data_IF_414837163876
#
_entry.id   IF_414837163876
#
_cell.length_a   1.000
_cell.length_b   1.000
_cell.length_c   1.000
_cell.angle_alpha   90.00
_cell.angle_beta   90.00
_cell.angle_gamma   90.00
#
_symmetry.space_group_name_H-M   'P 1'
#
loop_
_entity.id
_entity.type
_entity.pdbx_description
1 polymer ?
#
# COMPACT_ATOMS: atom_id res chain seq x y z
N UNK A 1 -16.74 -22.41 4.06
CA UNK A 1 -17.87 -21.48 5.17
C UNK A 1 -18.47 -22.33 5.98
N UNK A 2 -19.67 -23.67 5.57
CA UNK A 2 -20.21 -23.82 6.58
C UNK A 2 -19.89 -24.11 7.49
N UNK A 3 -17.96 -25.63 7.40
CA UNK A 3 -18.02 -25.63 8.14
C UNK A 3 -17.24 -24.96 9.09
N UNK A 4 -16.52 -24.27 9.07
CA UNK A 4 -16.11 -23.25 9.92
C UNK A 4 -17.38 -22.72 11.10
N UNK A 5 -18.37 -22.41 10.45
CA UNK A 5 -19.34 -21.64 11.05
C UNK A 5 -19.89 -22.98 11.98
N UNK A 6 -20.13 -24.09 11.51
CA UNK A 6 -20.50 -25.11 12.57
C UNK A 6 -19.34 -25.69 13.48
N UNK A 7 -18.04 -25.73 13.13
CA UNK A 7 -16.85 -26.43 13.98
C UNK A 7 -16.61 -25.32 14.99
N UNK A 8 -16.37 -24.01 14.51
CA UNK A 8 -15.38 -23.10 15.14
C UNK A 8 -15.93 -21.65 14.80
N UNK A 9 -16.97 -21.06 15.54
CA UNK A 9 -17.59 -20.24 14.15
C UNK A 9 -16.78 -19.17 14.32
N UNK A 10 -16.32 -18.77 16.00
CA UNK A 10 -15.41 -17.92 16.11
C UNK A 10 -14.26 -17.67 15.22
N UNK A 11 -13.91 -18.95 14.34
CA UNK A 11 -12.29 -18.67 13.70
C UNK A 11 -12.78 -17.64 12.47
N UNK A 12 -11.33 -16.85 12.49
CA UNK A 12 -10.91 -16.52 11.54
C UNK A 12 -10.61 -16.93 10.22
N UNK A 13 -10.64 -16.88 9.00
CA UNK A 13 -10.62 -17.65 7.54
C UNK A 13 -9.48 -16.36 6.80
N UNK A 14 -7.97 -16.65 6.85
CA UNK A 14 -6.95 -16.15 6.21
C UNK A 14 -7.28 -16.90 4.75
N UNK A 15 -7.82 -16.39 3.38
CA UNK A 15 -7.53 -17.10 2.22
C UNK A 15 -6.28 -16.59 1.42
N UNK A 16 -5.50 -17.69 1.19
CA UNK A 16 -3.93 -17.56 0.39
C UNK A 16 -4.48 -17.73 -1.02
N UNK A 17 -5.61 -18.28 -1.52
CA UNK A 17 -6.36 -18.66 -2.70
C UNK A 17 -6.90 -17.63 -3.71
N UNK A 18 -5.76 -17.98 -4.96
CA UNK A 18 -6.48 -17.07 -5.94
C UNK A 18 -7.60 -17.51 -6.89
N UNK A 19 -8.43 -16.35 -7.34
CA UNK A 19 -8.17 -15.10 -7.06
C UNK A 19 -8.63 -14.08 -6.33
N UNK A 20 -7.66 -13.92 -5.18
CA UNK A 20 -7.45 -13.45 -3.68
C UNK A 20 -8.51 -12.34 -3.58
N UNK A 21 -8.78 -11.43 -4.62
CA UNK A 21 -9.53 -10.15 -4.00
C UNK A 21 -10.98 -10.63 -4.56
N UNK A 22 -11.50 -11.41 -5.59
CA UNK A 22 -12.60 -12.03 -6.10
C UNK A 22 -13.00 -12.93 -4.92
N UNK A 23 -12.45 -14.11 -4.93
CA UNK A 23 -13.08 -14.50 -3.66
C UNK A 23 -13.21 -13.83 -1.87
N UNK A 24 -12.31 -12.91 -1.88
CA UNK A 24 -13.05 -12.26 -0.85
C UNK A 24 -14.15 -11.11 -0.68
N UNK A 25 -13.90 -11.06 -1.77
CA UNK A 25 -15.59 -10.40 -2.78
C UNK A 25 -16.83 -11.25 -2.65
N UNK A 26 -16.48 -12.35 -3.25
CA UNK A 26 -18.04 -13.35 -3.14
C UNK A 26 -18.22 -13.29 -1.70
N UNK A 27 -16.97 -13.70 -1.13
CA UNK A 27 -17.39 -14.41 0.54
C UNK A 27 -18.28 -12.51 0.74
N UNK A 28 -17.41 -11.70 1.21
CA UNK A 28 -18.16 -10.04 1.14
C UNK A 28 -19.84 -10.02 0.94
N UNK A 29 -19.49 -10.07 -0.45
CA UNK A 29 -21.20 -10.20 -1.07
C UNK A 29 -22.14 -11.11 -1.05
N UNK A 30 -22.01 -12.52 -1.09
CA UNK A 30 -22.91 -13.16 -1.40
C UNK A 30 -22.61 -14.11 0.36
N UNK A 31 -22.56 -13.92 1.40
CA UNK A 31 -22.14 -14.26 2.82
C UNK A 31 -22.71 -13.70 4.14
N UNK A 32 -23.42 -13.84 4.94
CA UNK A 32 -22.89 -12.72 6.45
C UNK A 32 -21.49 -13.59 6.94
N UNK A 33 -20.78 -14.15 6.37
CA UNK A 33 -19.34 -14.47 6.89
C UNK A 33 -18.21 -13.18 7.06
N UNK A 34 -18.43 -12.52 8.14
CA UNK A 34 -17.70 -11.22 8.72
C UNK A 34 -15.79 -11.56 8.91
N UNK A 35 -15.56 -12.98 9.32
CA UNK A 35 -14.54 -12.73 10.13
C UNK A 35 -13.24 -13.09 9.00
N UNK A 36 -13.24 -12.60 7.57
CA UNK A 36 -12.69 -13.17 6.57
C UNK A 36 -11.60 -12.20 6.09
N UNK A 37 -10.40 -12.58 5.46
CA UNK A 37 -9.40 -11.69 5.18
C UNK A 37 -8.78 -12.35 4.11
N UNK A 38 -8.55 -12.09 2.65
CA UNK A 38 -7.39 -12.39 1.73
C UNK A 38 -6.17 -11.76 1.90
N UNK A 39 -5.12 -12.35 1.69
CA UNK A 39 -3.86 -12.12 1.69
C UNK A 39 -3.39 -11.99 0.29
N UNK A 40 -2.34 -11.18 0.01
CA UNK A 40 -1.18 -11.16 -0.78
C UNK A 40 0.31 -10.87 -0.45
N UNK A 41 1.48 -11.24 -1.29
CA UNK A 41 2.32 -11.32 -1.18
C UNK A 41 2.87 -9.65 -2.07
N UNK A 42 2.25 -9.32 -2.85
CA UNK A 42 2.45 -7.79 -3.41
C UNK A 42 2.79 -6.63 -2.40
N UNK A 43 2.55 -6.03 -1.38
CA UNK A 43 2.74 -5.11 -0.07
C UNK A 43 4.02 -5.22 0.13
N UNK A 44 4.49 -6.87 0.45
CA UNK A 44 5.71 -6.99 0.94
C UNK A 44 6.31 -6.69 -0.31
N UNK A 45 6.95 -7.41 -1.78
CA UNK A 45 7.42 -7.24 -2.42
C UNK A 45 7.51 -5.84 -2.66
N UNK A 46 6.63 -4.85 -2.66
CA UNK A 46 6.44 -3.18 -2.47
C UNK A 46 7.60 -2.48 -1.54
N UNK A 47 7.24 -3.34 -0.28
CA UNK A 47 8.40 -2.79 0.73
C UNK A 47 9.83 -2.93 0.61
N UNK A 48 10.63 -4.13 -0.14
CA UNK A 48 11.94 -4.64 -0.15
C UNK A 48 11.98 -3.69 -1.50
N UNK A 49 11.45 -3.50 -2.51
CA UNK A 49 11.94 -2.99 -3.52
C UNK A 49 11.97 -1.33 -3.32
N UNK A 50 11.28 -0.43 -2.58
CA UNK A 50 11.37 0.93 -2.12
C UNK A 50 12.39 0.65 -0.95
N UNK A 51 12.38 0.06 -0.32
CA UNK A 51 13.43 0.09 0.52
C UNK A 51 15.10 -0.10 -0.40
N UNK A 52 14.90 -0.61 -0.94
CA UNK A 52 16.24 -0.98 -2.21
C UNK A 52 16.64 0.63 -2.66
N UNK A 53 15.63 1.01 -3.01
CA UNK A 53 15.20 2.00 -4.59
C UNK A 53 15.89 3.30 -3.45
N UNK A 54 14.97 3.84 -2.49
CA UNK A 54 15.41 4.92 -1.12
C UNK A 54 16.69 4.69 -0.64
N UNK A 55 17.12 3.09 -0.88
CA UNK A 55 18.62 3.14 -0.20
C UNK A 55 18.25 3.14 1.34
N UNK A 56 17.66 2.98 2.03
CA UNK A 56 16.75 2.54 3.53
C UNK A 56 17.71 2.01 4.15
N UNK A 57 18.31 1.96 5.38
CA UNK A 57 18.99 1.82 6.54
C UNK A 57 18.52 0.62 7.36
N UNK A 58 18.58 0.13 8.36
CA UNK A 58 17.97 -1.13 9.11
C UNK A 58 17.19 -0.02 9.98
N UNK A 59 17.43 1.43 10.47
CA UNK A 59 17.61 2.51 11.78
C UNK A 59 15.89 3.20 10.94
N UNK A 60 16.24 3.14 9.41
CA UNK A 60 15.15 3.90 9.18
C UNK A 60 13.76 3.38 8.91
N UNK A 61 12.61 4.47 9.10
CA UNK A 61 11.19 3.75 9.25
C UNK A 61 10.15 3.85 8.50
N UNK A 62 9.75 3.43 7.77
CA UNK A 62 9.39 3.01 5.95
C UNK A 62 7.51 2.77 6.25
N UNK A 63 7.07 3.72 6.04
CA UNK A 63 5.36 3.84 5.92
C UNK A 63 5.01 4.11 4.43
N UNK A 64 4.38 3.03 3.88
CA UNK A 64 3.81 3.13 2.60
C UNK A 64 2.50 3.56 2.67
N UNK A 65 1.88 4.19 1.78
CA UNK A 65 0.49 4.29 2.15
C UNK A 65 -0.12 3.85 0.75
N UNK A 66 -0.78 2.32 0.82
CA UNK A 66 -1.22 1.86 -0.25
C UNK A 66 -2.94 1.52 -0.11
N UNK A 67 -3.21 1.87 -1.24
CA UNK A 67 -4.85 1.71 -1.53
C UNK A 67 -5.06 0.82 -2.85
N UNK A 68 -6.46 0.54 -3.14
CA UNK A 68 -6.85 -0.32 -4.52
C UNK A 68 -7.72 -1.72 -4.28
N UNK A 69 -6.82 -2.50 -4.83
CA UNK A 69 -7.92 -4.22 -4.76
C UNK A 69 -6.32 -4.88 -5.30
N UNK A 70 -6.60 -6.29 -4.46
CA UNK A 70 -5.73 -7.60 -5.38
C UNK A 70 -5.45 -7.36 -6.39
N UNK A 71 -3.91 -7.14 -7.04
CA UNK A 71 -3.69 -6.75 -7.61
C UNK A 71 -3.71 -5.49 -8.57
N UNK A 72 -4.23 -5.10 -8.22
CA UNK A 72 -4.70 -3.89 -9.00
C UNK A 72 -4.38 -2.31 -7.96
N UNK A 73 -3.09 -2.63 -7.27
CA UNK A 73 -2.92 -1.36 -6.08
C UNK A 73 -1.77 -0.66 -6.52
N UNK A 74 -1.83 0.63 -5.93
CA UNK A 74 -1.34 1.78 -5.65
C UNK A 74 -0.65 2.62 -4.54
N UNK A 75 0.91 3.28 -4.77
CA UNK A 75 1.16 3.51 -4.00
C UNK A 75 0.83 5.76 -3.75
N UNK A 76 -0.22 5.95 -2.69
CA UNK A 76 -0.37 7.30 -2.64
C UNK A 76 1.13 8.02 -1.96
N UNK A 77 1.41 7.76 -0.85
CA UNK A 77 2.57 8.08 -0.44
C UNK A 77 3.69 7.28 0.18
N UNK A 78 4.91 7.53 0.32
CA UNK A 78 5.74 6.69 1.26
C UNK A 78 6.82 7.66 1.95
N UNK A 79 6.60 7.43 3.71
CA UNK A 79 7.23 8.09 4.06
C UNK A 79 8.52 7.57 4.90
N UNK A 80 9.27 7.86 5.37
CA UNK A 80 10.95 7.75 5.76
C UNK A 80 11.02 9.03 7.01
N UNK A 81 10.93 8.19 7.89
CA UNK A 81 11.31 9.13 9.23
C UNK A 81 10.57 10.03 8.95
N UNK A 82 9.24 9.89 9.07
CA UNK A 82 8.06 10.61 8.61
C UNK A 82 7.85 11.57 7.72
N UNK A 83 8.81 11.32 6.59
CA UNK A 83 9.10 12.80 5.82
C UNK A 83 9.27 11.64 4.66
N UNK A 84 7.69 12.45 3.61
CA UNK A 84 7.54 11.70 2.35
C UNK A 84 8.71 12.01 1.22
N UNK A 85 8.66 10.64 0.84
CA UNK A 85 9.81 10.61 -0.76
C UNK A 85 9.16 10.18 -1.38
N UNK A 86 7.71 10.40 -1.68
CA UNK A 86 7.11 10.14 -3.23
C UNK A 86 7.83 10.53 -4.09
N UNK A 87 7.99 11.85 -4.24
CA UNK A 87 8.64 11.97 -5.70
C UNK A 87 10.12 11.87 -6.10
N UNK A 88 11.17 11.24 -4.73
CA UNK A 88 12.39 10.72 -5.36
C UNK A 88 12.07 9.54 -6.08
N UNK A 89 10.99 8.56 -5.56
CA UNK A 89 10.60 6.82 -5.94
C UNK A 89 9.98 7.75 -7.64
N UNK A 90 9.11 8.54 -7.34
CA UNK A 90 8.41 8.66 -8.89
C UNK A 90 8.99 9.20 -9.91
N UNK A 91 10.61 9.29 -9.74
CA UNK A 91 11.57 9.95 -10.80
C UNK A 91 11.74 11.55 -10.80
N UNK A 92 10.44 12.40 -10.12
CA UNK A 92 10.47 13.96 -10.02
C UNK A 92 11.68 14.87 -9.48
N UNK A 93 12.98 14.68 -9.95
CA UNK A 93 14.01 14.93 -9.74
C UNK A 93 13.60 16.41 -9.64
N UNK A 94 13.34 17.02 -8.69
CA UNK A 94 13.44 18.87 -8.79
C UNK A 94 13.30 19.20 -7.16
N UNK A 95 12.65 18.51 -6.14
CA UNK A 95 12.42 19.08 -4.89
C UNK A 95 12.72 18.65 -3.41
N UNK A 96 14.01 18.91 -3.71
CA UNK A 96 15.10 18.98 -2.21
C UNK A 96 14.08 19.87 -1.07
N UNK A 97 13.97 19.62 -0.01
CA UNK A 97 13.32 20.21 0.67
C UNK A 97 14.16 21.98 0.44
N UNK A 98 15.44 21.94 0.20
CA UNK A 98 15.79 23.30 -0.27
C UNK A 98 15.37 24.06 -1.46
N UNK A 99 14.93 22.64 -2.02
CA UNK A 99 14.19 23.94 -3.54
C UNK A 99 12.44 24.51 -2.92
N UNK A 100 12.16 23.75 -2.03
CA UNK A 100 10.59 24.75 -1.87
C UNK A 100 11.15 26.35 -1.74
N UNK A 101 12.04 26.55 -1.07
CA UNK A 101 11.71 28.11 -0.83
C UNK A 101 12.14 29.09 -1.93
N UNK A 102 12.77 28.48 -3.38
CA UNK A 102 13.13 29.04 -4.79
C UNK A 102 11.30 28.82 -5.38
N UNK A 103 10.69 27.73 -5.26
CA UNK A 103 9.05 27.53 -5.91
C UNK A 103 8.16 29.05 -5.55
N UNK A 104 8.41 29.77 -4.68
CA UNK A 104 7.82 30.71 -4.56
C UNK A 104 7.89 31.79 -5.58
N UNK A 105 9.07 32.28 -6.58
CA UNK A 105 9.38 32.79 -7.15
C UNK A 105 9.09 32.88 -8.82
N UNK A 106 8.56 31.57 -8.96
CA UNK A 106 8.28 31.43 -10.72
C UNK A 106 6.86 30.91 -11.43
N UNK A 107 5.74 31.10 -10.50
CA UNK A 107 4.43 30.83 -10.83
C UNK A 107 4.33 32.16 -11.32
N UNK A 108 4.56 32.66 -12.43
CA UNK A 108 3.70 33.56 -13.90
C UNK A 108 3.24 32.66 -14.35
N UNK A 109 1.89 32.93 -14.82
CA UNK A 109 0.93 32.77 -15.60
C UNK A 109 1.27 32.45 -17.19
N UNK A 110 1.81 31.30 -17.84
CA UNK A 110 2.08 31.77 -18.99
C UNK A 110 0.71 31.69 -19.78
N UNK A 111 0.06 32.76 -20.54
CA UNK A 111 -1.13 33.40 -21.49
C UNK A 111 -1.71 32.07 -21.74
#
# INVERSE_FOLDING_TARGET
MKDVQEICPDAWIINFTNPAGMVTEAVYRHTNFKRFIGVCNIPIGMKMFITDVLQLSPSDELNIDLFGLNHLVFVRDVLVNGVSRFDELAGRRGLRPSDRELGEKHLRPAV
#
